data_IF_375478685311
#
_entry.id   IF_375478685311
#
_cell.length_a   1.000
_cell.length_b   1.000
_cell.length_c   1.000
_cell.angle_alpha   90.00
_cell.angle_beta   90.00
_cell.angle_gamma   90.00
#
_symmetry.space_group_name_H-M   'P 1'
#
loop_
_entity.id
_entity.type
_entity.pdbx_description
1 polymer ?
#
# COMPACT_ATOMS: atom_id res chain seq x y z
N UNK A 1 -12.77 -8.44 -10.05
CA UNK A 1 -13.29 -7.21 -9.01
C UNK A 1 -12.48 -6.01 -9.58
N UNK A 2 -11.06 -6.72 -9.02
CA UNK A 2 -9.76 -6.22 -8.80
C UNK A 2 -9.00 -5.69 -10.34
N UNK A 3 -9.37 -6.34 -10.97
CA UNK A 3 -8.85 -6.51 -12.42
C UNK A 3 -9.92 -5.27 -14.19
N UNK A 4 -11.38 -5.19 -12.92
CA UNK A 4 -12.09 -4.50 -13.65
C UNK A 4 -12.16 -3.33 -12.92
N UNK A 5 -12.29 -2.64 -11.30
CA UNK A 5 -11.80 -1.39 -11.09
C UNK A 5 -10.96 -0.27 -11.94
N UNK A 6 -11.38 0.76 -12.17
CA UNK A 6 -10.77 2.04 -12.99
C UNK A 6 -9.67 2.48 -11.97
N UNK A 7 -9.63 2.11 -10.27
CA UNK A 7 -8.86 2.40 -9.46
C UNK A 7 -8.65 1.56 -8.50
N UNK A 8 -7.52 1.22 -8.09
CA UNK A 8 -7.44 0.01 -6.66
C UNK A 8 -6.89 1.14 -5.84
N UNK A 9 -7.68 0.95 -4.53
CA UNK A 9 -7.37 2.02 -3.79
C UNK A 9 -6.92 0.50 -2.61
N UNK A 10 -6.21 0.25 -1.64
CA UNK A 10 -5.10 -0.50 -0.70
C UNK A 10 -5.36 0.23 0.78
N UNK A 11 -5.78 0.26 1.72
CA UNK A 11 -5.52 0.75 2.93
C UNK A 11 -4.65 -0.39 3.69
N UNK A 12 -3.77 0.30 4.09
CA UNK A 12 -2.85 -1.07 5.14
C UNK A 12 -2.49 -0.04 6.27
N UNK A 13 -2.10 -0.32 7.37
CA UNK A 13 -1.13 -0.06 8.41
C UNK A 13 0.01 -0.47 8.78
N UNK A 14 0.65 0.30 9.17
CA UNK A 14 2.57 0.08 8.54
C UNK A 14 2.77 -1.06 9.69
N UNK A 15 2.03 -1.96 10.63
CA UNK A 15 2.38 -3.14 10.94
C UNK A 15 2.25 -4.32 9.56
N UNK A 16 1.70 -4.02 8.47
CA UNK A 16 1.53 -4.73 7.46
C UNK A 16 2.56 -4.49 6.17
N UNK A 17 3.89 -3.90 6.45
CA UNK A 17 4.91 -4.39 5.90
C UNK A 17 5.79 -4.94 6.11
N UNK A 18 6.44 -6.09 5.50
CA UNK A 18 7.61 -6.78 5.72
C UNK A 18 6.62 -8.29 5.97
N UNK A 19 5.49 -8.49 5.80
CA UNK A 19 4.59 -9.10 7.28
C UNK A 19 4.10 -10.46 5.33
N UNK A 20 4.31 -11.48 5.80
CA UNK A 20 3.81 -12.49 4.68
C UNK A 20 2.17 -13.21 5.20
N UNK A 21 1.10 -12.13 4.58
CA UNK A 21 0.22 -12.64 5.00
C UNK A 21 -0.43 -14.25 4.84
N UNK A 22 -1.42 -14.83 5.38
CA UNK A 22 -1.77 -15.90 5.13
C UNK A 22 -2.67 -16.55 3.44
N UNK A 23 -2.71 -15.32 2.62
CA UNK A 23 -3.65 -14.80 2.03
C UNK A 23 -3.58 -13.87 1.18
N UNK A 24 -3.09 -14.37 -0.43
CA UNK A 24 -3.01 -13.65 -1.29
C UNK A 24 -3.71 -13.06 -2.19
N UNK A 25 -4.45 -11.67 -1.76
CA UNK A 25 -5.74 -10.60 -2.58
C UNK A 25 -5.42 -10.38 -3.88
N UNK A 26 -4.08 -9.79 -3.90
CA UNK A 26 -3.56 -8.88 -5.31
C UNK A 26 -2.05 -8.75 -5.13
N UNK A 27 -1.24 -8.65 -6.37
CA UNK A 27 -0.40 -8.36 -6.74
C UNK A 27 -0.11 -6.45 -6.12
N UNK A 28 1.16 -6.27 -5.27
CA UNK A 28 1.23 -5.03 -5.05
C UNK A 28 1.19 -3.90 -6.32
N UNK A 29 1.82 -4.24 -7.58
CA UNK A 29 1.55 -3.61 -8.63
C UNK A 29 0.24 -3.23 -9.17
N UNK A 30 -0.59 -4.35 -8.71
CA UNK A 30 -2.19 -4.14 -9.20
C UNK A 30 -2.70 -3.03 -8.22
N UNK A 31 -2.10 -2.43 -7.36
CA UNK A 31 -2.28 -1.25 -6.83
C UNK A 31 -1.93 0.20 -7.10
N UNK A 32 -2.97 1.02 -7.46
CA UNK A 32 -2.78 2.76 -7.89
C UNK A 32 -2.35 3.45 -6.42
N UNK A 33 -3.36 3.41 -5.62
CA UNK A 33 -3.51 4.10 -4.15
C UNK A 33 -2.72 3.24 -3.12
N UNK A 34 -2.05 3.68 -2.07
CA UNK A 34 -1.86 3.31 -1.19
C UNK A 34 -1.80 4.03 -0.15
N UNK A 35 -3.11 3.40 1.08
CA UNK A 35 -3.08 4.29 2.32
C UNK A 35 -2.15 4.07 3.35
N UNK A 36 -1.35 4.25 3.90
CA UNK A 36 -1.02 4.07 5.38
C UNK A 36 -1.21 4.78 6.33
N UNK A 37 -0.69 4.73 7.72
CA UNK A 37 -0.54 5.44 8.23
C UNK A 37 1.01 6.49 8.89
N UNK A 38 1.03 7.07 9.58
CA UNK A 38 2.45 7.98 10.21
C UNK A 38 3.40 6.81 9.86
N UNK A 39 3.10 5.93 10.77
CA UNK A 39 4.55 5.13 11.58
C UNK A 39 5.11 4.20 10.82
N UNK A 40 5.01 4.37 9.18
CA UNK A 40 5.35 3.80 7.91
C UNK A 40 7.15 4.56 7.51
N UNK A 41 7.91 3.45 7.55
CA UNK A 41 9.20 4.42 7.38
C UNK A 41 9.74 4.82 5.96
N UNK A 42 10.40 5.71 5.89
CA UNK A 42 10.62 7.03 4.54
C UNK A 42 11.50 5.88 3.66
N UNK A 43 11.60 4.83 4.02
CA UNK A 43 12.47 3.87 3.47
C UNK A 43 11.36 3.11 2.69
N UNK A 44 10.74 2.14 3.50
CA UNK A 44 9.86 2.01 2.80
C UNK A 44 8.52 2.34 1.84
N UNK A 45 8.29 3.24 2.57
CA UNK A 45 7.53 4.59 1.30
C UNK A 45 7.91 5.02 -0.22
N UNK A 46 9.78 4.51 0.01
CA UNK A 46 10.39 5.21 -1.08
C UNK A 46 10.48 4.07 -2.10
N UNK A 47 10.24 2.96 -1.66
CA UNK A 47 10.57 1.70 -2.18
C UNK A 47 9.15 1.40 -2.50
N UNK A 48 7.85 2.03 -2.26
CA UNK A 48 7.03 1.48 -2.83
C UNK A 48 6.12 2.60 -3.68
N UNK A 49 6.86 3.76 -3.67
CA UNK A 49 6.71 5.18 -4.59
C UNK A 49 7.75 4.72 -5.96
N UNK A 50 8.71 3.75 -5.81
CA UNK A 50 9.84 3.77 -6.97
C UNK A 50 9.01 2.39 -7.50
N UNK A 51 8.20 1.59 -7.13
CA UNK A 51 7.60 0.79 -7.69
C UNK A 51 5.98 1.11 -8.66
N UNK A 52 6.04 2.41 -8.85
CA UNK A 52 4.89 3.31 -9.00
C UNK A 52 3.32 3.61 -8.50
N UNK A 53 3.61 3.42 -7.29
CA UNK A 53 2.21 3.21 -6.67
C UNK A 53 2.23 4.79 -6.04
N UNK A 54 1.00 4.71 -5.49
CA UNK A 54 0.70 6.24 -4.97
C UNK A 54 0.67 6.17 -3.57
N UNK A 55 1.63 7.01 -2.53
CA UNK A 55 1.08 6.39 -1.18
C UNK A 55 0.99 7.65 -0.52
N UNK A 56 -0.39 7.47 0.14
CA UNK A 56 -1.08 8.74 0.93
C UNK A 56 -0.75 8.03 2.29
N UNK A 57 -0.55 9.10 3.28
CA UNK A 57 -0.04 8.96 4.45
C UNK A 57 -0.79 9.55 5.33
N UNK A 58 -2.06 8.80 6.32
CA UNK A 58 -2.69 9.64 7.03
C UNK A 58 -2.11 10.27 8.23
N UNK A 59 -3.12 11.28 8.78
CA UNK A 59 -2.34 12.28 9.34
C UNK A 59 -2.58 11.72 10.88
N UNK A 60 -1.52 11.89 11.75
CA UNK A 60 -1.53 11.61 13.45
C UNK A 60 -2.78 12.02 13.79
N UNK A 61 -3.21 11.58 15.03
CA UNK A 61 -4.36 12.21 15.52
C UNK A 61 -4.44 12.78 16.85
#
# INVERSE_FOLDING_TARGET
MIKRADTIIAVADYSKFGITAMNNVCALRDVDILVTDWSVSQKTISEIRSSGINVAIATQP
#
